data_IF_713242041641
#
_entry.id   IF_713242041641
#
_cell.length_a   1.000
_cell.length_b   1.000
_cell.length_c   1.000
_cell.angle_alpha   90.00
_cell.angle_beta   90.00
_cell.angle_gamma   90.00
#
_symmetry.space_group_name_H-M   'P 1'
#
loop_
_entity.id
_entity.type
_entity.pdbx_description
1 polymer ?
#
# COMPACT_ATOMS: atom_id res chain seq x y z
N UNK A 1 -34.94 0.94 21.67
CA UNK A 1 -34.04 2.30 21.78
C UNK A 1 -32.74 1.62 22.51
N UNK A 2 -31.99 1.57 21.50
CA UNK A 2 -30.34 0.84 21.44
C UNK A 2 -30.01 1.86 20.85
N UNK A 3 -29.24 2.93 21.62
CA UNK A 3 -28.03 3.93 21.46
C UNK A 3 -26.93 2.98 21.42
N UNK A 4 -26.49 2.66 20.12
CA UNK A 4 -24.72 2.34 19.96
C UNK A 4 -23.85 3.38 19.65
N UNK A 5 -23.13 4.10 20.33
CA UNK A 5 -22.33 5.25 20.08
C UNK A 5 -20.69 5.06 19.07
N UNK A 6 -21.02 5.25 18.02
CA UNK A 6 -19.39 4.56 17.20
C UNK A 6 -20.12 5.50 16.02
N UNK A 7 -19.38 7.26 15.83
CA UNK A 7 -19.73 8.05 14.92
C UNK A 7 -18.48 7.20 13.56
N UNK A 8 -19.10 7.22 12.30
CA UNK A 8 -20.50 6.63 11.03
C UNK A 8 -21.59 7.14 12.06
N UNK A 9 -21.91 7.99 11.94
CA UNK A 9 -23.07 8.75 12.42
C UNK A 9 -24.77 8.61 11.56
N UNK A 10 -25.88 7.41 12.16
CA UNK A 10 -26.94 8.03 11.45
C UNK A 10 -27.40 9.15 11.27
N UNK A 11 -27.81 9.39 10.13
CA UNK A 11 -28.99 11.10 9.91
C UNK A 11 -28.09 11.83 9.21
N UNK A 12 -26.62 11.79 8.76
CA UNK A 12 -25.74 12.37 8.04
C UNK A 12 -26.34 11.93 6.31
N UNK A 13 -25.85 12.87 5.57
CA UNK A 13 -25.96 12.72 4.31
C UNK A 13 -25.42 11.78 3.58
N UNK A 14 -25.28 10.93 2.69
CA UNK A 14 -24.10 9.99 2.26
C UNK A 14 -23.38 10.44 1.29
N UNK A 15 -23.40 11.70 0.96
CA UNK A 15 -21.91 12.08 1.04
C UNK A 15 -21.02 12.09 2.04
N UNK A 16 -20.92 12.90 3.62
CA UNK A 16 -20.67 13.61 4.55
C UNK A 16 -20.40 11.98 4.99
N UNK A 17 -21.24 10.41 4.94
CA UNK A 17 -21.29 9.61 5.61
C UNK A 17 -19.84 8.88 4.68
N UNK A 18 -19.59 9.36 3.30
CA UNK A 18 -18.51 8.45 2.16
C UNK A 18 -17.26 9.06 2.97
N UNK A 19 -17.52 10.73 3.07
CA UNK A 19 -16.12 11.52 3.45
C UNK A 19 -15.69 11.05 4.42
N UNK A 20 -16.67 10.99 5.89
CA UNK A 20 -16.08 9.91 7.25
C UNK A 20 -15.60 8.67 7.13
N UNK A 21 -16.28 8.32 6.25
CA UNK A 21 -15.66 6.39 6.64
C UNK A 21 -14.08 6.70 5.62
N UNK A 22 -13.84 7.08 4.12
CA UNK A 22 -12.89 7.67 3.49
C UNK A 22 -11.54 8.32 4.38
N UNK A 23 -11.82 9.07 5.29
CA UNK A 23 -10.94 9.73 6.59
C UNK A 23 -10.43 8.89 7.30
N UNK A 24 -11.24 8.11 7.64
CA UNK A 24 -11.17 6.64 8.80
C UNK A 24 -9.97 5.78 7.86
N UNK A 25 -10.61 5.42 6.84
CA UNK A 25 -9.37 4.78 6.21
C UNK A 25 -8.22 5.23 6.20
N UNK A 26 -8.15 6.43 5.68
CA UNK A 26 -7.01 7.50 5.20
C UNK A 26 -6.12 7.29 6.56
N UNK A 27 -7.32 7.65 7.64
CA UNK A 27 -6.19 7.84 8.62
C UNK A 27 -5.88 6.33 9.21
N UNK A 28 -6.14 5.69 8.97
CA UNK A 28 -5.43 4.06 9.87
C UNK A 28 -4.16 3.97 8.41
N UNK A 29 -4.58 3.91 7.28
CA UNK A 29 -3.16 4.62 6.78
C UNK A 29 -2.02 5.38 7.25
N UNK A 30 -2.19 6.44 7.42
CA UNK A 30 -1.26 7.81 8.45
C UNK A 30 -0.96 6.98 9.96
N UNK A 31 -1.74 6.12 10.61
CA UNK A 31 -1.62 6.17 11.50
C UNK A 31 -0.63 4.44 11.34
N UNK A 32 -0.68 3.74 10.67
CA UNK A 32 0.51 2.20 10.14
C UNK A 32 1.63 3.63 10.04
N UNK A 33 1.55 4.12 9.13
CA UNK A 33 2.74 5.20 8.63
C UNK A 33 3.59 5.75 9.89
N UNK A 34 2.97 6.02 10.81
CA UNK A 34 3.01 6.69 11.84
C UNK A 34 4.03 5.69 12.67
N UNK A 35 4.17 4.52 12.33
CA UNK A 35 5.03 3.54 13.21
C UNK A 35 6.38 3.48 13.14
N UNK A 36 6.18 4.08 11.90
CA UNK A 36 7.88 4.83 11.74
C UNK A 36 8.45 5.63 12.98
N UNK A 37 7.84 5.91 13.77
CA UNK A 37 8.32 7.36 14.98
C UNK A 37 8.70 6.32 16.07
N UNK A 38 7.93 4.65 16.02
CA UNK A 38 7.96 3.86 17.02
C UNK A 38 8.96 2.82 16.82
N UNK A 39 8.41 2.52 15.99
CA UNK A 39 9.76 0.95 15.25
C UNK A 39 10.91 1.57 14.29
N UNK A 40 12.16 0.97 14.90
CA UNK A 40 13.25 1.69 14.61
C UNK A 40 13.99 0.66 13.53
N UNK A 41 14.10 0.70 12.67
CA UNK A 41 14.66 0.76 11.03
C UNK A 41 16.20 -0.30 11.53
N UNK A 42 16.36 -0.19 12.65
CA UNK A 42 18.20 -0.82 13.15
C UNK A 42 17.75 -2.20 14.14
N UNK A 43 16.42 -2.49 13.77
CA UNK A 43 16.35 -4.16 14.54
C UNK A 43 15.47 -4.88 13.44
N UNK A 44 16.64 -5.31 12.69
CA UNK A 44 16.18 -6.22 11.41
C UNK A 44 15.07 -7.54 11.74
N UNK A 45 15.02 -7.84 12.89
CA UNK A 45 14.07 -8.52 13.42
C UNK A 45 12.58 -7.79 13.58
N UNK A 46 12.78 -6.86 14.23
CA UNK A 46 11.82 -6.25 14.51
C UNK A 46 11.04 -5.73 12.92
N UNK A 47 11.56 -5.78 12.07
CA UNK A 47 11.08 -5.36 10.65
C UNK A 47 10.37 -6.07 9.97
N UNK A 48 11.76 -7.07 9.75
CA UNK A 48 10.93 -8.60 9.33
C UNK A 48 9.53 -8.57 9.84
N UNK A 49 9.50 -8.84 11.13
CA UNK A 49 8.36 -9.71 11.89
C UNK A 49 7.14 -8.92 11.34
N UNK A 50 7.42 -7.21 11.54
CA UNK A 50 6.35 -6.23 10.58
C UNK A 50 5.96 -6.23 9.43
N UNK A 51 6.71 -6.86 8.28
CA UNK A 51 6.93 -6.84 6.99
C UNK A 51 5.80 -8.25 6.52
N UNK A 52 6.19 -9.15 7.36
CA UNK A 52 5.44 -10.43 7.27
C UNK A 52 3.84 -9.86 8.31
N UNK A 53 4.22 -9.91 8.97
CA UNK A 53 2.30 -9.90 9.90
C UNK A 53 1.93 -8.44 8.40
N UNK A 54 2.52 -7.49 8.01
CA UNK A 54 1.53 -6.90 6.70
C UNK A 54 1.30 -7.68 6.08
N UNK A 55 1.98 -8.80 5.24
CA UNK A 55 1.90 -9.29 4.31
C UNK A 55 0.69 -10.14 4.43
N UNK A 56 0.96 -10.53 5.62
CA UNK A 56 -0.28 -11.52 6.18
C UNK A 56 -1.94 -11.01 6.21
N UNK A 57 -2.07 -9.57 7.17
CA UNK A 57 -3.02 -9.38 6.89
C UNK A 57 -3.51 -8.45 5.15
N UNK A 58 -2.37 -8.02 4.24
CA UNK A 58 -2.72 -7.59 3.04
C UNK A 58 -3.74 -8.98 2.57
N UNK A 59 -2.59 -10.51 2.64
CA UNK A 59 -3.38 -11.26 1.84
C UNK A 59 -4.54 -11.91 2.31
N UNK A 60 -5.17 -11.78 3.45
CA UNK A 60 -6.02 -12.25 4.42
C UNK A 60 -7.44 -10.86 3.78
N UNK A 61 -7.16 -9.73 3.25
CA UNK A 61 -7.87 -8.53 3.26
C UNK A 61 -8.17 -8.94 1.76
N UNK A 62 -7.31 -9.34 0.64
CA UNK A 62 -7.45 -9.12 -0.51
C UNK A 62 -7.99 -10.02 -0.98
N UNK A 63 -9.26 -11.61 0.03
CA UNK A 63 -9.92 -12.06 -0.06
C UNK A 63 -11.40 -11.96 0.52
N UNK A 64 -11.34 -11.23 1.81
CA UNK A 64 -12.23 -11.03 2.37
C UNK A 64 -12.91 -9.79 2.14
N UNK A 65 -11.88 -8.58 2.23
CA UNK A 65 -12.55 -7.02 2.50
C UNK A 65 -13.07 -6.81 0.51
N UNK A 66 -12.00 -7.72 -0.24
CA UNK A 66 -12.11 -7.10 -1.90
C UNK A 66 -12.32 -7.81 -2.57
N UNK A 67 -11.95 -9.83 -3.06
CA UNK A 67 -12.55 -10.55 -3.68
C UNK A 67 -13.85 -11.19 -2.82
N UNK A 68 -14.38 -11.47 -1.95
CA UNK A 68 -15.69 -11.88 -1.57
C UNK A 68 -16.42 -11.22 -2.05
N UNK A 69 -16.48 -10.05 -1.90
CA UNK A 69 -17.27 -8.70 -1.88
C UNK A 69 -17.28 -8.32 -3.30
N UNK A 70 -16.61 -8.62 -4.26
CA UNK A 70 -16.20 -8.26 -5.56
C UNK A 70 -17.39 -9.26 -5.72
N UNK A 71 -17.12 -10.96 -5.43
CA UNK A 71 -17.80 -12.13 -6.26
C UNK A 71 -19.55 -12.03 -5.78
N UNK A 72 -19.68 -11.64 -4.54
CA UNK A 72 -20.68 -11.30 -4.09
C UNK A 72 -21.58 -10.22 -4.77
N UNK A 73 -21.34 -8.88 -5.59
CA UNK A 73 -21.81 -8.22 -6.00
C UNK A 73 -21.69 -8.42 -7.58
N UNK A 74 -21.36 -9.38 -8.19
CA UNK A 74 -20.88 -10.00 -9.28
C UNK A 74 -22.31 -11.11 -9.61
N UNK A 75 -22.51 -11.59 -8.55
CA UNK A 75 -23.27 -12.39 -8.45
C UNK A 75 -24.83 -11.82 -8.30
N UNK A 76 -25.10 -10.87 -7.17
CA UNK A 76 -26.71 -10.18 -7.26
C UNK A 76 -26.84 -9.45 -8.18
N UNK A 77 -25.68 -8.78 -8.84
CA UNK A 77 -26.04 -8.08 -10.20
C UNK A 77 -27.50 -8.94 -12.02
N UNK A 78 -26.91 -9.82 -11.56
CA UNK A 78 -28.09 -10.60 -12.18
C UNK A 78 -27.82 -10.74 -13.68
N UNK A 79 -26.30 -9.95 -14.33
CA UNK A 79 -26.01 -9.64 -15.53
C UNK A 79 -25.40 -10.93 -15.80
N UNK A 80 -24.52 -11.33 -14.95
CA UNK A 80 -23.82 -12.74 -15.41
C UNK A 80 -24.19 -13.95 -15.75
N UNK A 81 -24.87 -14.54 -14.50
CA UNK A 81 -25.57 -15.78 -14.39
C UNK A 81 -24.39 -17.04 -13.76
N UNK A 82 -24.57 -17.73 -14.52
CA UNK A 82 -23.80 -18.86 -14.33
C UNK A 82 -21.38 -18.61 -14.75
N UNK A 83 -21.66 -17.12 -15.13
CA UNK A 83 -20.15 -16.65 -15.66
C UNK A 83 -20.09 -15.55 -14.30
N UNK A 84 -20.65 -15.31 -13.02
CA UNK A 84 -20.27 -14.36 -12.26
C UNK A 84 -18.80 -13.90 -12.26
N UNK A 85 -17.89 -15.40 -11.82
CA UNK A 85 -16.44 -15.32 -11.50
C UNK A 85 -15.55 -14.59 -12.58
N UNK A 86 -16.21 -14.25 -13.85
CA UNK A 86 -15.80 -13.26 -15.25
C UNK A 86 -15.11 -11.98 -14.94
N UNK A 87 -16.27 -11.38 -14.23
CA UNK A 87 -15.55 -9.67 -13.87
C UNK A 87 -14.55 -10.11 -12.75
N UNK A 88 -14.74 -10.57 -11.95
CA UNK A 88 -13.54 -10.74 -11.09
C UNK A 88 -12.55 -11.52 -11.44
N UNK A 89 -12.30 -12.18 -12.04
CA UNK A 89 -11.20 -13.21 -12.91
C UNK A 89 -10.44 -11.82 -13.38
N UNK A 90 -11.10 -10.99 -14.15
CA UNK A 90 -10.64 -10.31 -15.45
C UNK A 90 -10.42 -8.96 -14.61
N UNK A 91 -11.10 -8.55 -13.31
CA UNK A 91 -10.22 -7.64 -12.82
C UNK A 91 -9.21 -8.02 -11.57
N UNK A 92 -8.97 -8.94 -11.23
CA UNK A 92 -8.05 -9.32 -10.57
C UNK A 92 -6.89 -9.97 -11.43
N UNK A 93 -6.94 -10.58 -12.89
CA UNK A 93 -5.96 -10.56 -13.85
C UNK A 93 -5.48 -9.22 -14.66
N UNK A 94 -6.61 -8.41 -14.13
CA UNK A 94 -5.98 -6.98 -14.92
C UNK A 94 -5.10 -5.86 -13.75
N UNK A 95 -5.58 -6.08 -12.79
CA UNK A 95 -5.05 -5.81 -11.31
C UNK A 95 -3.61 -6.53 -11.13
N UNK A 96 -3.10 -8.11 -11.26
CA UNK A 96 -2.08 -8.14 -10.84
C UNK A 96 -1.24 -7.96 -12.29
N UNK A 97 -1.40 -7.95 -13.46
CA UNK A 97 -0.81 -7.84 -14.53
C UNK A 97 -0.66 -6.23 -14.68
N UNK A 98 -1.12 -5.04 -14.50
CA UNK A 98 -1.30 -3.70 -13.86
C UNK A 98 -0.11 -3.58 -13.03
N UNK A 99 0.50 -4.25 -12.20
CA UNK A 99 1.30 -4.20 -11.24
C UNK A 99 2.81 -4.75 -11.97
N UNK A 100 2.53 -5.89 -13.19
CA UNK A 100 3.49 -6.53 -13.25
C UNK A 100 4.09 -5.58 -14.42
N UNK A 101 3.53 -5.17 -15.21
CA UNK A 101 3.79 -4.28 -16.35
C UNK A 101 3.96 -2.57 -15.54
N UNK A 102 3.69 -2.30 -14.41
CA UNK A 102 4.37 -1.05 -13.78
C UNK A 102 6.40 -1.79 -13.39
N UNK A 103 5.93 -2.63 -12.71
CA UNK A 103 7.65 -3.20 -12.70
C UNK A 103 8.31 -3.35 -14.09
N UNK A 104 7.65 -3.87 -15.04
CA UNK A 104 8.77 -3.64 -16.07
C UNK A 104 8.92 -2.28 -17.08
N UNK A 105 7.53 -1.58 -17.06
CA UNK A 105 7.77 -0.03 -17.32
C UNK A 105 8.83 0.49 -16.68
N UNK A 106 8.93 0.58 -15.16
CA UNK A 106 9.94 0.76 -14.57
C UNK A 106 11.67 1.41 -14.78
N UNK A 107 11.98 0.85 -15.81
CA UNK A 107 13.39 1.16 -16.53
C UNK A 107 13.36 2.44 -17.28
N UNK A 108 12.01 2.84 -17.49
CA UNK A 108 12.03 4.27 -18.03
C UNK A 108 11.26 5.46 -17.60
N UNK A 109 10.98 4.59 -16.18
CA UNK A 109 10.26 5.72 -15.14
C UNK A 109 11.75 6.07 -14.17
N UNK A 110 12.45 4.84 -14.28
CA UNK A 110 13.89 5.03 -13.77
C UNK A 110 14.95 6.09 -14.68
N UNK A 111 14.88 5.90 -16.03
CA UNK A 111 15.67 7.21 -16.36
C UNK A 111 15.09 8.91 -16.68
N UNK A 112 13.72 9.00 -15.83
CA UNK A 112 13.21 10.41 -15.54
C UNK A 112 13.85 10.35 -14.40
N UNK A 113 14.27 9.31 -13.16
CA UNK A 113 14.52 9.58 -11.90
C UNK A 113 16.15 9.88 -11.89
N UNK A 114 16.71 9.07 -12.54
CA UNK A 114 18.32 9.62 -12.95
C UNK A 114 18.91 10.98 -13.33
N UNK A 115 17.53 12.05 -13.99
CA UNK A 115 17.42 12.88 -14.30
C UNK A 115 17.39 13.83 -12.70
N UNK A 116 16.61 13.29 -12.06
CA UNK A 116 16.39 13.82 -10.69
C UNK A 116 17.45 13.62 -10.14
N UNK A 117 17.76 12.13 -9.47
CA UNK A 117 19.10 12.26 -9.05
C UNK A 117 20.53 12.85 -9.23
N UNK A 118 20.75 12.84 -10.61
CA UNK A 118 22.18 13.89 -11.18
C UNK A 118 21.42 14.89 -10.28
N UNK A 119 20.40 15.55 -10.10
CA UNK A 119 20.20 16.71 -10.12
C UNK A 119 20.20 16.59 -8.12
N UNK A 120 19.82 15.78 -7.74
CA UNK A 120 20.02 15.80 -6.14
C UNK A 120 20.57 15.09 -5.39
N UNK A 121 21.86 14.28 -6.09
CA UNK A 121 23.29 13.94 -5.89
C UNK A 121 24.28 15.29 -6.05
N UNK A 122 23.54 16.36 -7.01
CA UNK A 122 24.24 17.34 -7.25
C UNK A 122 24.48 18.57 -6.38
N UNK A 123 23.09 18.43 -5.56
CA UNK A 123 22.38 19.00 -4.26
C UNK A 123 23.06 18.36 -3.13
N UNK A 124 23.06 17.41 -2.59
CA UNK A 124 23.75 16.58 -2.16
C UNK A 124 24.96 16.89 -1.39
N UNK A 125 25.96 16.75 -2.51
CA UNK A 125 27.64 17.11 -2.51
C UNK A 125 27.52 18.36 -2.11
N UNK A 126 26.63 19.40 -2.85
CA UNK A 126 26.99 20.63 -2.48
C UNK A 126 26.88 21.02 -1.09
N UNK A 127 25.81 20.40 -0.32
CA UNK A 127 25.38 20.84 1.44
C UNK A 127 26.47 20.09 2.11
N UNK A 128 27.09 19.31 1.47
CA UNK A 128 28.39 18.23 2.24
C UNK A 128 29.76 18.58 2.37
N UNK A 129 29.91 18.95 0.95
CA UNK A 129 31.23 19.53 0.75
C UNK A 129 31.23 20.91 1.19
N UNK A 130 30.38 21.65 1.77
CA UNK A 130 30.43 22.91 2.07
C UNK A 130 30.96 23.33 3.43
N UNK A 131 31.68 21.96 4.52
CA UNK A 131 31.82 21.93 5.59
C UNK A 131 33.12 21.25 6.21
N UNK A 132 33.92 20.61 5.28
CA UNK A 132 34.29 19.50 6.12
C UNK A 132 35.81 19.35 4.42
N UNK A 133 36.56 20.37 4.69
CA UNK A 133 37.96 20.13 3.64
C UNK A 133 38.85 21.01 4.19
N UNK A 134 38.95 21.18 6.01
CA UNK A 134 40.29 21.79 6.13
C UNK A 134 41.11 20.80 7.20
N UNK A 135 41.80 20.53 6.90
CA UNK A 135 42.86 19.51 7.80
C UNK A 135 42.72 18.66 7.02
N UNK A 136 43.70 17.41 6.53
CA UNK A 136 45.25 17.44 7.40
C UNK A 136 46.08 16.91 5.77
N UNK A 137 47.52 17.76 5.56
CA UNK A 137 48.51 17.25 4.54
C UNK A 137 49.26 15.85 5.24
N UNK A 138 49.35 14.74 4.57
CA UNK A 138 50.23 14.08 4.56
C UNK A 138 50.80 13.61 3.34
N UNK A 139 52.80 13.28 3.40
CA UNK A 139 52.91 12.68 1.90
C UNK A 139 52.84 11.07 1.73
N UNK A 140 52.77 10.61 0.74
CA UNK A 140 53.39 9.21 0.38
C UNK A 140 51.88 8.41 0.47
N UNK A 141 52.25 7.67 -0.87
CA UNK A 141 52.18 7.01 -1.97
C UNK A 141 51.41 5.87 -3.06
N UNK A 142 51.74 6.73 -4.65
CA UNK A 142 50.44 6.04 -5.37
C UNK A 142 50.84 4.60 -5.54
N UNK A 143 50.09 3.66 -5.25
CA UNK A 143 49.92 2.08 -5.44
C UNK A 143 48.88 1.51 -6.33
N UNK A 144 48.58 0.88 -7.10
CA UNK A 144 47.73 0.73 -8.31
C UNK A 144 46.85 -0.08 -7.49
N UNK A 145 45.21 0.17 -7.23
CA UNK A 145 44.24 -0.43 -7.28
C UNK A 145 43.20 -0.02 -7.56
N UNK A 146 43.28 0.39 -9.06
CA UNK A 146 42.22 1.20 -9.59
C UNK A 146 41.34 0.06 -10.55
N UNK A 147 40.95 -0.80 -9.76
CA UNK A 147 40.59 -1.99 -10.89
C UNK A 147 39.22 -2.67 -9.92
N UNK A 148 39.52 -2.99 -8.67
CA UNK A 148 38.65 -3.74 -7.89
C UNK A 148 37.44 -2.59 -7.57
N UNK A 149 38.03 -1.53 -7.28
CA UNK A 149 37.02 -0.27 -6.86
C UNK A 149 35.83 -0.17 -7.36
N UNK A 150 36.09 -0.10 -8.93
CA UNK A 150 35.37 0.11 -9.87
C UNK A 150 34.11 -0.91 -10.07
N UNK A 151 34.44 -2.65 -9.79
CA UNK A 151 33.35 -3.25 -9.64
C UNK A 151 32.02 -3.33 -8.80
N UNK A 152 33.05 -2.96 -6.85
CA UNK A 152 32.29 -2.85 -6.24
C UNK A 152 31.38 -1.89 -5.80
N UNK A 153 31.91 -0.44 -6.39
CA UNK A 153 30.85 1.06 -6.31
C UNK A 153 30.05 0.33 -7.34
N UNK A 154 29.93 -0.29 -8.61
CA UNK A 154 29.20 -0.39 -9.51
C UNK A 154 28.02 -1.31 -8.98
N UNK A 155 28.42 -2.37 -8.26
CA UNK A 155 27.81 -3.53 -8.03
C UNK A 155 26.67 -2.88 -6.79
N UNK A 156 27.04 -2.04 -5.64
CA UNK A 156 26.54 -1.24 -5.04
C UNK A 156 25.87 -0.37 -4.92
N UNK A 157 26.14 0.65 -6.64
CA UNK A 157 25.68 1.62 -7.27
C UNK A 157 24.11 0.84 -7.94
N UNK A 158 24.35 -0.84 -8.24
CA UNK A 158 22.84 -1.13 -8.86
C UNK A 158 22.30 -1.87 -8.03
N UNK A 159 22.86 -2.06 -6.87
CA UNK A 159 21.95 -2.50 -5.25
C UNK A 159 21.12 -1.34 -4.59
N UNK A 160 21.84 -0.62 -4.68
CA UNK A 160 20.49 0.96 -4.71
C UNK A 160 19.78 1.29 -4.89
N UNK A 161 20.41 1.22 -6.35
CA UNK A 161 19.29 1.82 -7.69
C UNK A 161 17.92 1.06 -7.59
N UNK A 162 18.37 -0.89 -7.30
CA UNK A 162 17.12 -1.97 -7.58
C UNK A 162 16.68 -1.90 -6.39
N UNK A 163 16.90 -1.61 -4.78
CA UNK A 163 16.05 -0.67 -3.84
C UNK A 163 14.85 0.19 -3.64
N UNK A 164 15.70 1.38 -4.35
CA UNK A 164 14.81 2.31 -4.78
C UNK A 164 13.72 2.06 -5.59
N UNK A 165 13.63 1.24 -6.86
CA UNK A 165 13.10 0.76 -7.85
C UNK A 165 12.20 -0.04 -7.01
N UNK A 166 12.26 -0.96 -5.90
CA UNK A 166 11.27 -1.41 -5.44
C UNK A 166 10.39 -0.35 -4.50
N UNK A 167 10.84 0.34 -3.75
CA UNK A 167 10.19 1.59 -2.99
C UNK A 167 8.91 2.01 -3.82
N UNK A 168 9.54 2.82 -5.04
CA UNK A 168 8.98 3.59 -5.60
C UNK A 168 7.51 2.91 -6.42
N UNK A 169 8.03 1.59 -6.81
CA UNK A 169 6.54 0.42 -7.02
C UNK A 169 5.70 0.09 -5.99
N UNK A 170 6.31 0.08 -4.78
CA UNK A 170 5.68 -0.33 -3.55
C UNK A 170 4.19 1.25 -3.61
N UNK A 171 5.13 2.09 -3.56
CA UNK A 171 4.38 3.46 -3.09
C UNK A 171 3.10 3.80 -4.53
N UNK A 172 3.37 3.53 -5.74
CA UNK A 172 2.60 3.45 -6.55
C UNK A 172 1.66 2.38 -6.52
N UNK A 173 2.22 1.61 -6.64
CA UNK A 173 1.13 0.57 -6.37
C UNK A 173 -0.29 0.23 -5.70
N UNK A 174 0.78 0.50 -4.33
CA UNK A 174 -0.41 0.95 -3.10
C UNK A 174 -1.17 1.79 -3.47
N UNK A 175 -1.13 3.20 -3.92
CA UNK A 175 -1.82 4.82 -4.17
C UNK A 175 -2.33 4.06 -5.49
N UNK A 176 -2.63 3.71 -6.38
CA UNK A 176 -3.57 2.96 -7.04
C UNK A 176 -4.08 1.80 -6.91
N UNK A 177 -3.90 0.62 -5.63
CA UNK A 177 -4.56 0.29 -5.18
C UNK A 177 -5.54 0.77 -4.09
N UNK A 178 -5.44 2.06 -3.36
CA UNK A 178 -5.90 2.66 -2.43
C UNK A 178 -7.32 3.58 -3.35
N UNK A 179 -7.26 3.60 -4.87
CA UNK A 179 -8.43 4.44 -5.88
C UNK A 179 -9.71 3.15 -5.64
N UNK A 180 -9.04 2.47 -6.10
CA UNK A 180 -10.67 1.43 -5.86
C UNK A 180 -11.38 1.10 -4.20
N UNK A 181 -10.41 1.34 -3.12
CA UNK A 181 -11.00 0.97 -1.84
C UNK A 181 -11.80 2.37 -1.80
N UNK A 182 -11.03 3.65 -1.91
CA UNK A 182 -12.08 4.43 -1.40
C UNK A 182 -13.44 4.65 -2.47
N UNK A 183 -13.64 4.16 -3.27
CA UNK A 183 -14.64 4.18 -4.69
C UNK A 183 -15.62 2.92 -4.19
N UNK A 184 -15.00 2.34 -3.16
CA UNK A 184 -16.28 1.24 -2.88
C UNK A 184 -16.53 1.81 -1.30
N UNK A 185 -15.83 1.88 -0.64
CA UNK A 185 -16.54 2.91 0.65
C UNK A 185 -17.27 3.88 0.33
N UNK A 186 -16.85 4.84 -0.61
CA UNK A 186 -17.82 6.00 -1.40
C UNK A 186 -19.17 5.73 -1.95
N UNK A 187 -19.16 4.42 -2.69
CA UNK A 187 -20.39 4.22 -3.55
C UNK A 187 -21.41 3.12 -2.23
N UNK A 188 -20.50 2.43 -1.54
CA UNK A 188 -21.22 1.72 -0.26
C UNK A 188 -22.12 2.96 0.45
N UNK A 189 -21.31 3.82 0.49
CA UNK A 189 -22.31 4.92 1.50
C UNK A 189 -23.51 5.66 0.62
N UNK A 190 -22.98 5.91 -0.43
CA UNK A 190 -23.92 6.65 -1.62
C UNK A 190 -25.05 5.82 -2.13
N UNK A 191 -25.15 4.26 -2.10
CA UNK A 191 -26.06 3.31 -2.30
C UNK A 191 -26.87 2.97 -1.16
N UNK A 192 -26.72 3.45 0.29
CA UNK A 192 -27.91 3.10 0.91
C UNK A 192 -29.35 3.80 0.74
N UNK A 193 -30.12 2.90 0.92
CA UNK A 193 -31.54 2.94 0.68
C UNK A 193 -31.84 2.58 -1.01
N UNK A 194 -30.50 2.34 -1.97
CA UNK A 194 -31.40 2.27 -3.22
C UNK A 194 -31.21 0.60 -3.33
N UNK A 195 -31.02 -0.16 -2.85
CA UNK A 195 -31.55 -1.61 -2.71
C UNK A 195 -31.54 -2.08 -1.64
N UNK A 196 -32.02 -3.45 -0.79
CA UNK A 196 -32.59 -3.99 0.48
C UNK A 196 -30.93 -4.58 1.05
N UNK A 197 -30.09 -4.54 0.12
CA UNK A 197 -28.20 -4.66 0.59
C UNK A 197 -27.63 -3.60 0.82
N UNK A 198 -27.87 -2.52 0.25
CA UNK A 198 -27.41 -1.43 0.50
C UNK A 198 -27.51 -0.93 1.73
N UNK A 199 -27.33 -1.49 2.90
CA UNK A 199 -27.42 -0.58 4.49
C UNK A 199 -26.36 0.18 4.99
N UNK A 200 -26.75 0.78 5.94
CA UNK A 200 -25.61 1.29 6.52
C UNK A 200 -24.73 0.37 7.22
N UNK A 201 -25.80 0.03 7.98
CA UNK A 201 -24.35 -1.49 8.48
C UNK A 201 -23.47 -2.29 7.75
N UNK A 202 -23.65 -2.73 6.24
CA UNK A 202 -23.06 -2.76 5.15
C UNK A 202 -22.10 -2.01 4.69
N UNK A 203 -22.00 -0.73 4.63
CA UNK A 203 -21.42 0.20 4.17
C UNK A 203 -19.80 0.76 5.46
N UNK A 204 -20.60 0.31 6.78
CA UNK A 204 -19.87 0.42 7.86
C UNK A 204 -19.08 -0.57 8.10
N UNK A 205 -19.19 -1.68 7.83
CA UNK A 205 -18.54 -3.16 8.35
C UNK A 205 -17.57 -2.90 7.05
N UNK A 206 -18.05 -2.61 5.76
CA UNK A 206 -16.88 -2.47 4.63
C UNK A 206 -16.04 -1.36 4.83
N UNK A 207 -16.41 0.08 5.29
CA UNK A 207 -15.21 0.81 5.72
C UNK A 207 -14.38 0.37 6.90
N UNK A 208 -14.52 -0.29 7.58
CA UNK A 208 -14.21 -0.45 8.78
C UNK A 208 -13.22 -2.04 8.66
N UNK A 209 -13.58 -3.37 7.77
CA UNK A 209 -12.60 -3.88 6.95
C UNK A 209 -11.03 -3.58 6.20
N UNK A 210 -11.64 -2.43 5.16
CA UNK A 210 -10.66 -1.32 4.55
C UNK A 210 -9.81 -0.78 5.31
N UNK A 211 -10.48 0.30 6.33
CA UNK A 211 -9.08 0.78 7.28
C UNK A 211 -8.84 -0.01 7.64
N UNK A 212 -9.25 -1.56 8.55
CA UNK A 212 -8.02 -2.78 9.77
C UNK A 212 -6.86 -3.02 8.62
N UNK A 213 -6.86 -3.11 7.41
CA UNK A 213 -5.62 -3.64 6.36
C UNK A 213 -5.05 -1.89 5.95
N UNK A 214 -5.40 -0.95 5.86
CA UNK A 214 -4.57 0.17 5.66
C UNK A 214 -3.64 0.68 6.48
N UNK A 215 -3.66 -0.23 7.84
CA UNK A 215 -2.76 -0.15 8.73
C UNK A 215 -1.54 -0.49 7.89
N UNK A 216 -1.57 -1.85 8.00
CA UNK A 216 -0.45 -2.66 7.60
C UNK A 216 0.16 -1.95 5.84
N UNK A 217 -0.79 -1.38 5.44
CA UNK A 217 -0.35 -0.89 3.91
C UNK A 217 0.54 0.43 4.94
N UNK A 218 0.06 1.66 5.46
CA UNK A 218 1.11 2.97 5.64
C UNK A 218 2.67 2.44 6.29
N UNK A 219 2.53 1.19 7.06
CA UNK A 219 3.56 0.65 7.86
C UNK A 219 4.26 0.04 6.96
N UNK A 220 3.59 -0.66 5.94
CA UNK A 220 4.88 -1.22 4.13
C UNK A 220 5.25 -0.34 3.70
N UNK A 221 4.86 0.77 3.20
CA UNK A 221 5.59 2.11 2.62
C UNK A 221 6.68 2.61 3.60
N UNK A 222 6.35 2.95 4.82
CA UNK A 222 6.97 3.99 5.19
C UNK A 222 8.24 3.04 6.07
N UNK A 223 8.02 2.11 6.39
CA UNK A 223 9.53 1.31 6.85
C UNK A 223 10.26 0.91 6.23
N UNK A 224 9.85 0.13 4.83
CA UNK A 224 11.39 0.10 3.55
C UNK A 224 12.04 1.78 3.51
N UNK A 225 11.14 2.56 3.41
CA UNK A 225 11.67 4.09 2.91
C UNK A 225 12.79 4.56 4.50
N UNK A 226 12.24 4.00 5.46
CA UNK A 226 13.43 4.47 6.75
C UNK A 226 14.67 3.63 6.71
N UNK A 227 14.25 2.51 5.95
CA UNK A 227 15.15 1.44 6.09
C UNK A 227 16.49 1.51 4.62
N UNK A 228 15.67 2.37 3.89
CA UNK A 228 17.19 3.05 2.80
C UNK A 228 17.82 4.23 3.26
N UNK A 229 17.70 4.75 4.33
CA UNK A 229 18.00 6.17 4.89
C UNK A 229 17.39 7.15 4.85
N UNK A 230 16.12 7.67 4.43
CA UNK A 230 15.41 8.33 4.22
C UNK A 230 14.92 9.06 5.74
N UNK A 231 14.75 10.38 5.57
CA UNK A 231 14.28 10.73 7.22
C UNK A 231 13.03 10.06 7.51
N UNK A 232 13.41 10.20 9.12
CA UNK A 232 11.49 9.56 9.03
C UNK A 232 10.14 10.60 9.43
N UNK A 233 10.75 11.62 8.87
CA UNK A 233 9.23 12.33 8.91
C UNK A 233 9.00 12.01 6.99
N UNK A 234 10.12 12.07 6.18
CA UNK A 234 9.91 11.85 5.00
C UNK A 234 9.02 10.43 4.79
N UNK A 235 9.63 9.64 4.78
CA UNK A 235 8.89 7.94 5.34
C UNK A 235 7.74 8.15 5.91
N UNK A 236 7.44 8.89 6.91
CA UNK A 236 6.19 9.05 6.96
C UNK A 236 5.00 9.99 6.30
N UNK A 237 5.50 10.48 5.61
CA UNK A 237 4.68 11.92 4.38
C UNK A 237 4.69 10.89 3.05
N UNK A 238 5.26 10.13 2.79
CA UNK A 238 5.07 9.48 1.61
C UNK A 238 4.09 8.28 2.10
N UNK A 239 3.98 7.45 3.17
CA UNK A 239 3.28 6.46 3.51
C UNK A 239 1.73 6.66 4.00
N UNK A 240 1.79 7.78 4.41
CA UNK A 240 0.20 8.45 4.46
C UNK A 240 -0.14 8.63 2.80
N UNK A 241 0.52 9.84 2.57
CA UNK A 241 0.25 10.38 0.90
C UNK A 241 -0.27 9.26 -0.08
N UNK A 242 0.57 8.03 0.00
CA UNK A 242 -0.22 7.43 -0.65
C UNK A 242 -1.59 6.57 -0.33
N UNK A 243 -2.39 7.03 1.04
CA UNK A 243 -3.38 6.40 1.32
C UNK A 243 -4.46 8.08 0.92
N UNK A 244 -4.12 8.91 0.73
CA UNK A 244 -4.50 10.61 0.42
C UNK A 244 -5.62 10.09 -0.44
N UNK A 245 -5.67 9.23 -1.51
CA UNK A 245 -6.41 9.11 -2.77
C UNK A 245 -7.97 9.01 -1.85
N UNK A 246 -7.62 7.90 -1.18
CA UNK A 246 -9.26 7.33 -0.75
C UNK A 246 -10.21 8.40 -0.64
N UNK A 247 -10.21 9.43 0.14
CA UNK A 247 -11.23 10.74 0.14
C UNK A 247 -11.40 11.34 -1.08
N UNK A 248 -10.96 11.11 -2.04
CA UNK A 248 -11.16 11.89 -2.89
C UNK A 248 -11.92 10.99 -3.57
N UNK A 249 -11.17 9.70 -4.13
CA UNK A 249 -12.15 8.93 -4.90
C UNK A 249 -13.43 8.07 -4.35
N UNK A 250 -13.26 8.59 -2.92
CA UNK A 250 -15.05 8.08 -1.54
C UNK A 250 -15.65 9.49 -2.39
N UNK A 251 -15.52 10.30 -2.14
CA UNK A 251 -16.32 11.40 -2.76
C UNK A 251 -16.45 11.05 -3.97
N UNK A 252 -15.98 11.24 -4.83
CA UNK A 252 -16.34 10.61 -6.51
C UNK A 252 -17.44 9.40 -6.05
N UNK A 253 -17.14 8.34 -5.52
CA UNK A 253 -17.95 6.96 -5.39
C UNK A 253 -19.33 7.43 -5.02
N UNK A 254 -18.95 8.09 -3.86
CA UNK A 254 -20.70 8.53 -3.23
C UNK A 254 -21.12 9.16 -4.14
N UNK A 255 -20.97 10.29 -5.14
CA UNK A 255 -21.69 11.20 -5.88
C UNK A 255 -22.36 10.46 -7.19
N UNK A 256 -21.03 9.54 -7.89
CA UNK A 256 -21.18 9.13 -9.02
C UNK A 256 -21.51 7.43 -8.97
N UNK A 257 -22.64 7.23 -7.79
CA UNK A 257 -22.87 5.76 -7.77
C UNK A 257 -23.12 5.22 -8.67
N UNK A 258 -24.31 5.59 -9.70
CA UNK A 258 -24.63 5.18 -10.86
C UNK A 258 -23.70 4.19 -11.59
N UNK A 259 -22.52 5.52 -12.14
CA UNK A 259 -21.64 4.72 -12.78
C UNK A 259 -19.99 4.25 -11.93
N UNK A 260 -20.61 4.35 -11.01
CA UNK A 260 -19.34 3.12 -10.20
C UNK A 260 -19.67 2.04 -9.98
N UNK A 261 -20.96 2.07 -9.76
CA UNK A 261 -21.81 0.38 -9.04
C UNK A 261 -21.25 -0.69 -10.07
N UNK A 262 -21.68 -0.21 -11.60
CA UNK A 262 -21.27 -1.67 -12.05
C UNK A 262 -19.93 -2.25 -12.66
N UNK A 263 -19.12 -0.93 -12.04
CA UNK A 263 -17.49 -1.33 -12.29
C UNK A 263 -16.74 -1.68 -11.09
N UNK A 264 -17.90 -1.40 -9.65
CA UNK A 264 -17.48 -1.93 -9.09
C UNK A 264 -16.69 -3.41 -8.82
N UNK A 265 -17.45 -4.55 -8.89
CA UNK A 265 -16.26 -5.99 -8.93
C UNK A 265 -15.14 -6.14 -9.47
N UNK A 266 -15.24 -5.28 -10.72
CA UNK A 266 -14.18 -4.91 -11.09
C UNK A 266 -12.66 -4.11 -11.01
N UNK A 267 -13.12 -3.46 -10.05
CA UNK A 267 -12.17 -2.34 -9.60
C UNK A 267 -11.96 -3.13 -8.16
N UNK A 268 -12.62 -3.68 -7.46
CA UNK A 268 -12.30 -3.92 -6.17
C UNK A 268 -11.48 -5.73 -6.77
N UNK A 269 -12.00 -6.80 -7.53
CA UNK A 269 -11.16 -7.53 -7.59
C UNK A 269 -9.84 -7.37 -8.57
N UNK A 270 -9.97 -5.98 -9.11
CA UNK A 270 -8.41 -5.21 -9.66
C UNK A 270 -7.37 -5.12 -8.36
N UNK A 271 -8.24 -4.67 -7.29
CA UNK A 271 -7.27 -3.96 -6.35
C UNK A 271 -6.83 -5.13 -5.38
N UNK A 272 -7.86 -6.39 -5.15
CA UNK A 272 -7.28 -7.56 -4.67
C UNK A 272 -6.06 -8.37 -5.43
N UNK A 273 -6.08 -8.01 -7.08
CA UNK A 273 -5.27 -9.01 -8.11
C UNK A 273 -3.72 -8.16 -8.01
N UNK A 274 -3.79 -6.96 -7.88
CA UNK A 274 -2.42 -5.67 -7.50
C UNK A 274 -1.95 -6.15 -5.97
N UNK A 275 -3.15 -6.23 -4.92
CA UNK A 275 -2.37 -6.43 -3.61
C UNK A 275 -1.60 -7.53 -3.51
N UNK A 276 -2.58 -8.82 -3.85
CA UNK A 276 -1.82 -9.91 -3.82
C UNK A 276 -0.26 -10.15 -5.17
N UNK A 277 0.02 -9.32 -5.77
CA UNK A 277 0.87 -9.39 -6.66
C UNK A 277 2.09 -8.34 -5.75
N UNK A 278 1.71 -7.70 -5.58
CA UNK A 278 2.11 -6.44 -4.11
C UNK A 278 2.93 -7.79 -3.29
N UNK A 279 1.97 -7.96 -2.53
CA UNK A 279 2.87 -9.29 -1.48
C UNK A 279 3.50 -10.08 -2.10
N UNK A 280 3.63 -10.85 -3.11
CA UNK A 280 4.36 -11.81 -3.35
C UNK A 280 5.41 -11.64 -3.99
N UNK A 281 5.59 -10.60 -4.94
CA UNK A 281 6.82 -10.12 -5.63
C UNK A 281 7.48 -9.31 -4.24
N UNK A 282 7.18 -8.35 -3.38
CA UNK A 282 7.82 -7.42 -2.49
C UNK A 282 7.62 -7.46 -1.54
N UNK A 283 6.74 -7.43 -0.70
CA UNK A 283 6.55 -7.97 0.76
C UNK A 283 7.34 -9.06 1.51
N UNK A 284 6.36 -9.96 0.64
CA UNK A 284 7.09 -11.46 1.43
C UNK A 284 8.72 -11.59 1.19
N UNK A 285 9.08 -11.07 -0.03
CA UNK A 285 10.76 -11.24 -0.35
C UNK A 285 11.40 -10.60 0.42
N UNK A 286 10.94 -9.18 0.68
CA UNK A 286 12.15 -8.39 1.71
C UNK A 286 11.99 -8.85 2.41
N UNK A 287 10.82 -9.23 3.67
CA UNK A 287 10.70 -9.42 4.86
C UNK A 287 11.74 -10.93 4.68
N UNK A 288 11.81 -11.65 3.95
CA UNK A 288 12.53 -12.92 4.24
C UNK A 288 14.18 -12.48 3.79
N UNK A 289 14.26 -11.28 2.97
CA UNK A 289 15.92 -10.84 2.75
C UNK A 289 17.23 -10.78 3.74
N UNK A 290 16.73 -10.71 5.11
CA UNK A 290 17.14 -10.29 5.99
C UNK A 290 18.03 -11.62 6.81
N UNK A 291 17.71 -12.52 6.77
CA UNK A 291 18.18 -14.15 7.62
C UNK A 291 16.95 -14.03 8.16
N UNK A 292 16.04 -14.08 8.29
CA UNK A 292 14.51 -13.72 9.36
C UNK A 292 13.62 -14.73 8.94
N UNK A 293 13.98 -15.58 7.97
CA UNK A 293 12.54 -15.67 6.99
C UNK A 293 11.79 -16.72 7.62
N UNK A 294 12.01 -17.58 9.08
CA UNK A 294 10.96 -18.19 9.40
C UNK A 294 9.81 -17.00 10.43
N UNK A 295 10.56 -16.29 11.12
CA UNK A 295 9.78 -15.02 11.80
C UNK A 295 8.73 -14.38 10.97
N UNK A 296 9.42 -14.11 9.43
CA UNK A 296 8.44 -13.68 8.64
C UNK A 296 7.50 -14.57 8.36
N UNK A 297 6.97 -15.85 8.25
CA UNK A 297 6.40 -16.41 7.72
C UNK A 297 5.75 -16.90 8.56
N UNK A 298 5.95 -16.77 10.04
CA UNK A 298 5.26 -16.78 11.36
C UNK A 298 4.08 -15.76 11.17
N UNK A 299 4.88 -14.44 11.21
CA UNK A 299 3.98 -13.16 11.35
C UNK A 299 3.26 -13.07 10.26
N UNK A 300 3.37 -13.36 9.13
CA UNK A 300 2.46 -13.77 7.95
C UNK A 300 1.50 -14.70 8.68
N UNK A 301 1.38 -15.66 9.00
CA UNK A 301 0.78 -16.34 9.29
C UNK A 301 -0.59 -15.58 10.32
N UNK A 302 0.37 -15.09 11.40
CA UNK A 302 -0.28 -14.66 12.47
C UNK A 302 -1.20 -13.23 12.07
N UNK A 303 -0.92 -12.54 10.90
CA UNK A 303 -1.39 -11.23 10.73
C UNK A 303 -2.28 -11.68 9.53
N UNK A 304 -2.47 -12.54 9.20
CA UNK A 304 -3.45 -13.54 8.33
C UNK A 304 -4.93 -13.92 9.04
N UNK A 305 -4.52 -14.48 10.32
CA UNK A 305 -5.07 -14.52 11.17
C UNK A 305 -6.16 -13.53 11.84
N UNK A 306 -5.11 -12.69 12.38
CA UNK A 306 -5.69 -11.43 12.90
C UNK A 306 -6.74 -10.72 11.89
N UNK A 307 -6.26 -10.50 10.57
CA UNK A 307 -7.19 -9.93 9.44
C UNK A 307 -8.70 -10.69 9.10
N UNK A 308 -8.29 -11.90 9.11
CA UNK A 308 -9.37 -13.24 9.06
C UNK A 308 -10.35 -12.98 10.17
N UNK A 309 -9.75 -13.49 11.11
CA UNK A 309 -10.80 -12.87 12.49
C UNK A 309 -11.03 -11.95 12.66
N UNK A 310 -11.03 -10.60 12.26
CA UNK A 310 -11.25 -9.27 12.55
C UNK A 310 -12.58 -8.76 11.65
N UNK A 311 -12.41 -9.64 9.92
CA UNK A 311 -13.18 -9.05 8.99
C UNK A 311 -14.49 -10.29 8.85
N UNK A 312 -13.93 -11.31 9.19
CA UNK A 312 -15.53 -12.66 9.85
C UNK A 312 -16.02 -12.11 11.32
N UNK A 313 -15.37 -11.61 12.13
CA UNK A 313 -15.61 -11.33 13.25
C UNK A 313 -16.48 -10.03 13.40
N UNK A 314 -16.21 -8.97 12.89
CA UNK A 314 -16.83 -7.42 12.97
C UNK A 314 -17.77 -7.34 11.18
N UNK A 315 -17.74 -8.03 10.27
CA UNK A 315 -18.49 -8.24 8.97
C UNK A 315 -19.86 -8.73 9.01
#
# INVERSE_FOLDING_TARGET
MCSGSGTMLEGYSPVTQALQGTLFTWGLTAAGAAMVFVISSRQKHILDGSLGFAAGVMLAASYWSLLAPAIDMAEDSGKYGSFAFLPVAVGFTLGAAFVYFADVAMPLLCLLDNVLNIILLCRADKIDNGDVYQRRRGPHSPNSDGQETGSKQQEEVRQTASRWRRIVLLILAITIHNIPEGLAVGVAFGAIGKTPTATFESARNLAIGIGIQNFPEGLAVSLPLRSSGVSTWTAFWYGQLSGMVEPIAGLVGAIAVVLAEPLLPYALAFAAGAMIYVVVDDIIPEAQSRGNGKLASWTTIVGFVVMMSLDVGLG
#
